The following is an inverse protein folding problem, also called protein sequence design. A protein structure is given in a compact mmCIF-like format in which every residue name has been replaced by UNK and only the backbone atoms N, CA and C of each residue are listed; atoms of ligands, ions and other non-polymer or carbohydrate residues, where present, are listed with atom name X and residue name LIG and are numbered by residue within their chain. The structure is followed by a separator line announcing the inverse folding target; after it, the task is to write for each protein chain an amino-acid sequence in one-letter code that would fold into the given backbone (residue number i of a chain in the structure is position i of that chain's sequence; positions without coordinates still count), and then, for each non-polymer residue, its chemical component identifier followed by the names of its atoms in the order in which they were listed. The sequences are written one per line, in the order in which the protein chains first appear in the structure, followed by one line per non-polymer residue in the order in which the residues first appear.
data_IF_015983497227
#
_entry.id   IF_015983497227
#
_cell.length_a   1.000
_cell.length_b   1.000
_cell.length_c   1.000
_cell.angle_alpha   90.00
_cell.angle_beta   90.00
_cell.angle_gamma   90.00
#
_symmetry.space_group_name_H-M   'P 1'
#
loop_
_entity.id
_entity.type
_entity.pdbx_description
1 polymer ?
#
# COMPACT_ATOMS: atom_id res chain seq x y z
N UNK A 1 60.35 2.51 0.94
CA UNK A 1 59.55 1.08 0.22
C UNK A 1 58.28 0.57 1.13
N UNK A 2 58.67 -0.70 2.27
CA UNK A 2 58.03 -1.66 2.94
C UNK A 2 57.14 -0.64 3.99
N UNK A 3 57.45 0.27 4.67
CA UNK A 3 57.00 1.30 5.22
C UNK A 3 56.02 1.61 4.59
N UNK A 4 55.86 2.40 3.84
CA UNK A 4 54.41 3.15 2.79
C UNK A 4 53.66 1.80 2.37
N UNK A 5 54.05 1.04 2.16
CA UNK A 5 53.37 -0.72 1.77
C UNK A 5 52.87 -1.38 2.68
N UNK A 6 53.25 -1.50 4.23
CA UNK A 6 52.42 -1.47 5.34
C UNK A 6 51.70 -0.24 5.45
N UNK A 7 51.85 1.07 5.40
CA UNK A 7 51.03 1.75 6.15
C UNK A 7 49.94 1.47 5.12
N UNK A 8 49.31 1.60 4.17
CA UNK A 8 48.15 1.33 2.59
C UNK A 8 47.67 -0.19 3.22
N UNK A 9 48.50 -0.99 3.77
CA UNK A 9 48.12 -2.60 3.86
C UNK A 9 47.14 -2.41 5.38
N UNK A 10 47.62 -1.46 6.36
CA UNK A 10 46.70 -1.49 7.70
C UNK A 10 45.43 -0.52 7.07
N UNK A 11 45.84 0.88 6.05
CA UNK A 11 44.72 1.39 6.12
C UNK A 11 43.23 0.67 4.92
N UNK A 12 43.91 -0.17 4.30
CA UNK A 12 43.21 -1.27 3.41
C UNK A 12 42.48 -2.08 4.32
N UNK A 13 43.24 -2.85 5.44
CA UNK A 13 42.08 -3.81 6.18
C UNK A 13 41.41 -2.75 6.13
N UNK A 14 41.68 -1.94 7.66
CA UNK A 14 40.80 -1.19 8.20
C UNK A 14 39.57 -0.78 7.40
N UNK A 15 40.11 -0.02 6.05
CA UNK A 15 38.52 -0.17 5.19
C UNK A 15 38.12 -1.23 4.67
N UNK A 16 38.34 -2.26 4.86
CA UNK A 16 38.11 -4.01 5.03
C UNK A 16 36.42 -4.01 5.64
N UNK A 17 37.78 -3.81 6.68
CA UNK A 17 36.63 -4.15 8.14
C UNK A 17 35.20 -3.80 8.11
N UNK A 18 35.27 -2.00 8.06
CA UNK A 18 34.03 -1.21 8.09
C UNK A 18 33.14 -1.39 6.91
N UNK A 19 33.66 -1.61 5.44
CA UNK A 19 32.85 -2.26 4.53
C UNK A 19 32.62 -3.47 4.87
N UNK A 20 32.81 -4.76 5.54
CA UNK A 20 31.99 -5.54 5.99
C UNK A 20 31.19 -5.68 6.87
N UNK A 21 31.43 -4.49 8.08
CA UNK A 21 30.41 -4.46 8.67
C UNK A 21 28.98 -3.52 7.99
N UNK A 22 29.60 -2.91 7.12
CA UNK A 22 27.98 -1.94 6.43
C UNK A 22 27.50 -3.18 5.32
N UNK A 23 27.99 -4.12 4.94
CA UNK A 23 27.39 -5.32 4.25
C UNK A 23 26.54 -5.93 5.23
N UNK A 24 26.99 -6.55 6.21
CA UNK A 24 26.20 -7.34 7.20
C UNK A 24 24.94 -6.18 7.37
N UNK A 25 24.73 -4.92 7.92
CA UNK A 25 23.94 -4.38 8.07
C UNK A 25 22.88 -4.16 6.70
N UNK A 26 23.56 -4.03 5.48
CA UNK A 26 22.84 -3.95 4.65
C UNK A 26 21.69 -5.38 4.13
N UNK A 27 22.67 -6.21 4.30
CA UNK A 27 22.01 -7.69 4.27
C UNK A 27 20.79 -7.90 5.10
N UNK A 28 21.00 -7.42 6.59
CA UNK A 28 20.01 -7.20 7.95
C UNK A 28 18.98 -6.54 6.82
N UNK A 29 18.94 -5.58 6.36
CA UNK A 29 17.77 -4.16 6.20
C UNK A 29 17.52 -5.02 4.88
N UNK A 30 18.17 -5.41 4.08
CA UNK A 30 17.57 -6.12 2.70
C UNK A 30 16.48 -7.36 2.80
N UNK A 31 16.69 -7.97 3.99
CA UNK A 31 16.03 -9.39 4.19
C UNK A 31 14.73 -8.74 4.91
N UNK A 32 14.59 -7.71 5.96
CA UNK A 32 13.62 -7.02 6.27
C UNK A 32 12.69 -6.42 5.65
N UNK A 33 13.79 -5.69 4.56
CA UNK A 33 12.60 -5.40 3.41
C UNK A 33 11.70 -6.70 2.75
N UNK A 34 12.62 -7.82 2.31
CA UNK A 34 11.26 -8.96 1.93
C UNK A 34 10.35 -9.27 2.74
N UNK A 35 10.88 -9.49 4.06
CA UNK A 35 9.44 -9.80 5.02
C UNK A 35 8.59 -9.21 5.13
N UNK A 36 8.80 -8.05 4.93
CA UNK A 36 7.92 -6.84 5.14
C UNK A 36 7.07 -6.55 3.84
N UNK A 37 7.55 -6.77 3.07
CA UNK A 37 6.83 -6.77 1.40
C UNK A 37 6.00 -8.20 1.13
N UNK A 38 6.15 -8.97 2.38
CA UNK A 38 5.70 -10.32 2.01
C UNK A 38 4.30 -10.02 3.05
N UNK A 39 4.71 -9.49 4.41
CA UNK A 39 3.57 -9.11 5.36
C UNK A 39 2.78 -8.12 4.67
N UNK A 40 3.38 -6.90 3.70
CA UNK A 40 2.40 -6.45 3.11
C UNK A 40 1.30 -6.76 2.56
N UNK A 41 1.92 -7.42 1.54
CA UNK A 41 1.42 -8.07 0.39
C UNK A 41 0.10 -9.65 1.16
N UNK A 42 0.36 -9.63 2.09
CA UNK A 42 -0.49 -10.24 3.10
C UNK A 42 -1.45 -9.81 3.54
N UNK A 43 -1.33 -8.70 4.04
CA UNK A 43 -2.14 -7.48 4.77
C UNK A 43 -3.14 -6.69 3.04
N UNK A 44 -2.79 -6.58 2.16
CA UNK A 44 -3.64 -6.23 1.10
C UNK A 44 -4.17 -6.83 0.76
N UNK A 45 -4.01 -8.39 0.65
CA UNK A 45 -5.02 -9.44 0.25
C UNK A 45 -6.26 -9.86 1.44
N UNK A 46 -5.86 -9.64 2.61
CA UNK A 46 -7.32 -9.22 3.45
C UNK A 46 -7.93 -7.99 3.64
N UNK A 47 -7.48 -7.00 3.24
CA UNK A 47 -8.22 -5.63 2.73
C UNK A 47 -9.20 -6.03 1.13
N UNK A 48 -8.08 -6.60 0.47
CA UNK A 48 -8.98 -6.80 -0.66
C UNK A 48 -9.71 -7.65 -0.37
N UNK A 49 -10.06 -9.20 0.53
CA UNK A 49 -10.99 -9.66 0.53
C UNK A 49 -12.44 -8.71 1.95
N UNK A 50 -11.59 -7.95 2.45
CA UNK A 50 -12.67 -7.40 2.92
C UNK A 50 -13.45 -6.15 2.28
N UNK A 51 -13.22 -5.56 1.50
CA UNK A 51 -13.47 -4.73 0.26
C UNK A 51 -14.49 -5.46 -0.50
N UNK A 52 -14.24 -6.75 -0.90
CA UNK A 52 -14.79 -7.60 -2.06
C UNK A 52 -16.45 -7.60 -1.15
N UNK A 53 -15.99 -8.03 0.16
CA UNK A 53 -17.49 -8.32 0.68
C UNK A 53 -18.40 -7.02 1.18
N UNK A 54 -18.07 -6.35 1.58
CA UNK A 54 -18.42 -4.72 1.40
C UNK A 54 -19.20 -4.58 -0.14
N UNK A 55 -18.86 -4.64 -1.12
CA UNK A 55 -19.04 -4.55 -2.42
C UNK A 55 -20.06 -5.90 -2.16
N UNK A 56 -20.05 -6.84 -1.99
CA UNK A 56 -21.72 -8.01 -1.99
C UNK A 56 -22.76 -7.11 -0.83
N UNK A 57 -22.29 -6.69 0.01
CA UNK A 57 -23.40 -6.01 1.29
C UNK A 57 -24.08 -4.81 0.59
N UNK A 58 -23.04 -4.24 -0.35
CA UNK A 58 -24.02 -2.76 -1.17
C UNK A 58 -24.75 -3.29 -2.26
N UNK A 59 -24.34 -4.53 -3.01
CA UNK A 59 -25.15 -5.23 -4.05
C UNK A 59 -26.31 -5.21 -3.31
N UNK A 60 -26.42 -6.16 -2.33
CA UNK A 60 -27.76 -6.75 -1.10
C UNK A 60 -28.59 -5.26 -1.05
N UNK A 61 -27.99 -4.37 -0.69
CA UNK A 61 -28.52 -2.92 -0.11
C UNK A 61 -29.67 -2.34 -1.43
N UNK A 62 -29.08 -2.67 -2.76
CA UNK A 62 -29.38 -1.93 -3.54
C UNK A 62 -30.85 -2.63 -4.10
N UNK A 63 -30.60 -4.32 -4.08
CA UNK A 63 -31.50 -4.66 -4.53
C UNK A 63 -32.77 -4.56 -3.45
N UNK A 64 -32.63 -4.61 -1.82
CA UNK A 64 -33.66 -4.42 -1.18
C UNK A 64 -34.22 -3.27 -1.28
N UNK A 65 -33.55 -1.73 -1.88
CA UNK A 65 -34.02 -0.60 -2.11
C UNK A 65 -35.13 -0.54 -3.17
N UNK A 66 -34.67 -1.73 -4.65
CA UNK A 66 -35.49 -2.14 -5.59
C UNK A 66 -36.53 -2.47 -4.92
N UNK A 67 -36.43 -3.43 -4.56
CA UNK A 67 -38.00 -4.03 -3.72
C UNK A 67 -38.88 -2.79 -2.99
N UNK A 68 -38.05 -1.95 -2.28
CA UNK A 68 -39.08 -1.26 -1.21
C UNK A 68 -39.40 -0.33 -2.28
N UNK A 69 -38.88 0.10 -3.43
CA UNK A 69 -39.54 1.26 -4.49
C UNK A 69 -40.47 0.59 -5.15
N UNK A 70 -40.55 -1.08 -5.47
CA UNK A 70 -41.87 -1.98 -6.45
C UNK A 70 -42.62 -1.30 -5.23
N UNK A 71 -42.59 -2.09 -3.95
CA UNK A 71 -43.66 -1.87 -2.64
C UNK A 71 -44.22 -0.58 -2.88
N UNK A 72 -43.76 0.35 -2.81
CA UNK A 72 -44.27 1.67 -2.73
C UNK A 72 -44.84 2.38 -3.99
N UNK A 73 -45.01 1.68 -4.84
CA UNK A 73 -45.49 2.06 -6.44
C UNK A 73 -46.54 1.24 -5.87
N UNK A 74 -46.66 0.09 -5.70
CA UNK A 74 -47.79 -0.92 -5.66
C UNK A 74 -49.12 0.36 -4.50
N UNK A 75 -48.87 0.81 -3.26
CA UNK A 75 -49.32 1.58 -2.14
C UNK A 75 -49.73 2.64 -3.10
N UNK A 76 -48.64 3.27 -3.80
CA UNK A 76 -49.28 4.68 -4.57
C UNK A 76 -50.43 4.10 -5.43
N UNK A 77 -50.52 3.11 -6.30
CA UNK A 77 -51.79 2.65 -7.24
C UNK A 77 -53.34 2.06 -6.44
N UNK A 78 -52.68 1.24 -5.23
CA UNK A 78 -54.22 1.43 -4.36
C UNK A 78 -54.50 2.33 -3.93
N UNK A 79 -53.93 3.31 -3.82
CA UNK A 79 -53.95 4.73 -2.49
C UNK A 79 -54.76 5.59 -3.96
N UNK A 80 -54.63 5.42 -5.21
CA UNK A 80 -55.47 5.80 -5.88
C UNK A 80 -56.34 5.48 -6.20
N UNK A 81 -56.77 3.95 -6.19
CA UNK A 81 -58.13 3.01 -6.08
C UNK A 81 -59.14 3.66 -5.10
N UNK A 82 -58.34 4.04 -3.58
CA UNK A 82 -59.17 4.34 -2.60
C UNK A 82 -59.78 5.90 -2.94
N UNK A 83 -58.93 6.96 -3.37
CA UNK A 83 -59.60 7.87 -3.89
C UNK A 83 -60.46 8.19 -4.49
N UNK A 84 -60.29 7.08 -5.67
CA UNK A 84 -61.44 6.98 -6.39
C UNK A 84 -62.83 6.34 -6.05
N UNK A 85 -62.61 5.25 -5.33
CA UNK A 85 -64.02 5.07 -4.41
C UNK A 85 -64.58 6.47 -3.45
N UNK A 86 -63.21 6.70 -3.22
CA UNK A 86 -63.95 7.94 -2.46
C UNK A 86 -64.54 9.14 -2.49
N UNK A 87 -64.40 9.20 -4.71
CA UNK A 87 -65.15 10.08 -5.17
C UNK A 87 -66.19 9.68 -5.94
N UNK A 88 -66.48 8.33 -5.96
CA UNK A 88 -67.41 7.06 -6.15
C UNK A 88 -68.28 7.63 -5.08
N UNK A 89 -68.53 7.34 -3.99
CA UNK A 89 -68.67 7.62 -2.29
C UNK A 89 -69.35 8.79 -2.65
N UNK A 90 -68.55 9.53 -2.27
CA UNK A 90 -69.48 11.37 -3.03
C UNK A 90 -70.13 11.31 -4.01
N UNK A 91 -70.57 10.85 -4.86
CA UNK A 91 -70.99 11.08 -5.39
C UNK A 91 -72.38 9.93 -5.97
N UNK A 92 -72.64 9.21 -4.72
CA UNK A 92 -73.53 8.17 -4.83
C UNK A 92 -74.06 9.22 -3.41
N UNK A 93 -73.22 9.16 -2.40
CA UNK A 93 -74.26 9.94 -1.31
C UNK A 93 -74.65 11.65 -1.67
N UNK A 94 -74.19 12.42 -2.60
CA UNK A 94 -75.02 13.84 -3.64
C UNK A 94 -76.24 13.60 -3.91
N UNK A 95 -76.11 12.28 -4.87
CA UNK A 95 -77.86 11.69 -5.82
C UNK A 95 -78.52 11.27 -4.26
N UNK A 96 -78.30 10.45 -3.71
CA UNK A 96 -79.13 10.08 -2.13
C UNK A 96 -79.50 11.21 -1.49
N UNK A 97 -79.00 12.68 -0.97
CA UNK A 97 -79.40 13.56 -1.04
C UNK A 97 -80.23 14.29 -1.70
N UNK A 98 -79.92 14.57 -3.21
CA UNK A 98 -81.27 14.71 -4.08
C UNK A 98 -82.50 13.83 -4.41
N UNK A 99 -82.21 12.95 -4.36
CA UNK A 99 -83.63 11.87 -3.97
C UNK A 99 -84.26 12.26 -2.63
N UNK A 100 -83.64 12.32 -1.39
CA UNK A 100 -84.05 12.68 0.31
C UNK A 100 -84.83 14.27 -0.49
N UNK A 101 -84.32 14.96 -0.82
CA UNK A 101 -84.71 16.39 -0.94
C UNK A 101 -86.02 16.21 -1.49
N UNK A 102 -86.23 14.96 -2.63
CA UNK A 102 -87.43 14.59 -3.90
C UNK A 102 -88.30 14.11 -2.70
N UNK A 103 -88.05 13.68 -1.77
CA UNK A 103 -89.36 12.67 -1.34
C UNK A 103 -89.50 13.75 0.24
N UNK A 104 -89.32 15.01 0.49
CA UNK A 104 -90.03 15.39 1.08
C UNK A 104 -89.75 15.12 2.69
N UNK A 105 -90.84 15.72 3.66
CA UNK A 105 -90.75 15.55 4.87
C UNK A 105 -90.08 13.48 5.06
N UNK A 106 -90.70 13.11 4.18
CA UNK A 106 -90.13 11.49 4.41
C UNK A 106 -88.97 10.88 4.26
N UNK A 107 -88.22 11.66 3.41
CA UNK A 107 -86.66 11.82 3.36
C UNK A 107 -86.03 12.26 4.11
N UNK A 108 -86.49 13.34 5.46
CA UNK A 108 -85.43 13.92 6.72
C UNK A 108 -84.22 13.12 7.03
N UNK A 109 -84.47 11.64 7.37
CA UNK A 109 -83.96 10.67 7.65
C UNK A 109 -82.59 10.55 6.63
N UNK A 110 -82.59 10.06 5.42
CA UNK A 110 -81.97 9.92 4.43
C UNK A 110 -81.36 10.78 3.85
N UNK A 111 -81.46 12.42 4.23
CA UNK A 111 -80.78 13.29 3.68
C UNK A 111 -79.26 13.77 4.78
N UNK A 112 -80.36 12.97 6.34
CA UNK A 112 -79.16 13.07 6.72
C UNK A 112 -77.85 12.00 7.32
N UNK A 113 -78.45 10.88 6.63
CA UNK A 113 -77.31 10.20 6.37
C UNK A 113 -76.49 10.11 5.13
N UNK A 114 -76.76 10.56 4.12
CA UNK A 114 -76.39 11.07 2.87
C UNK A 114 -75.73 12.18 3.47
N UNK A 115 -75.90 13.31 3.94
CA UNK A 115 -74.55 14.31 4.65
C UNK A 115 -73.15 13.87 5.24
N UNK A 116 -73.66 12.57 6.11
CA UNK A 116 -72.74 11.88 6.29
C UNK A 116 -71.91 11.26 6.21
N UNK A 117 -72.28 9.97 4.89
CA UNK A 117 -71.68 9.76 3.83
C UNK A 117 -70.85 10.56 3.23
N UNK A 118 -71.44 11.49 3.00
CA UNK A 118 -70.76 12.69 2.01
C UNK A 118 -69.77 13.16 2.61
N UNK A 119 -69.47 13.66 3.89
CA UNK A 119 -68.65 13.88 4.96
C UNK A 119 -67.28 12.97 4.90
N UNK A 120 -68.22 11.88 5.24
CA UNK A 120 -66.99 10.52 5.62
C UNK A 120 -65.79 10.18 4.28
N UNK A 121 -66.61 10.57 2.74
CA UNK A 121 -66.30 10.51 1.59
C UNK A 121 -64.86 11.44 1.27
N UNK A 122 -65.45 12.36 1.71
CA UNK A 122 -64.82 13.72 1.57
C UNK A 122 -63.41 14.00 2.42
N UNK A 123 -63.61 12.59 3.55
CA UNK A 123 -62.29 12.61 4.37
C UNK A 123 -61.58 11.65 3.83
N UNK A 124 -61.86 10.46 3.65
CA UNK A 124 -61.48 9.76 2.99
C UNK A 124 -60.66 9.87 1.36
N UNK A 125 -61.52 10.31 0.56
CA UNK A 125 -60.23 11.29 -0.36
C UNK A 125 -59.07 12.19 0.05
N UNK A 126 -59.22 13.33 1.46
CA UNK A 126 -58.14 13.46 1.73
C UNK A 126 -56.78 12.49 2.07
N UNK A 127 -57.37 11.94 2.99
CA UNK A 127 -56.28 11.14 3.73
C UNK A 127 -55.81 10.03 2.76
N UNK A 128 -56.57 9.65 1.54
CA UNK A 128 -55.61 9.27 0.48
C UNK A 128 -54.52 10.00 -0.46
N UNK A 129 -54.81 11.52 -0.39
CA UNK A 129 -54.03 12.22 -1.13
C UNK A 129 -52.91 12.69 -0.27
N UNK A 130 -53.42 12.75 1.41
CA UNK A 130 -51.81 12.43 2.29
C UNK A 130 -50.90 11.51 2.01
N UNK A 131 -51.44 10.11 1.96
CA UNK A 131 -50.67 9.34 1.84
C UNK A 131 -50.10 9.22 0.65
N UNK A 132 -50.44 9.51 -0.14
CA UNK A 132 -49.82 9.63 -1.82
C UNK A 132 -48.93 10.43 -1.87
N UNK A 133 -48.92 11.85 -1.36
CA UNK A 133 -47.94 12.40 -1.03
C UNK A 133 -46.59 11.96 -0.23
N UNK A 134 -46.90 11.38 0.81
CA UNK A 134 -45.68 10.39 1.45
C UNK A 134 -45.02 9.35 1.04
N UNK A 135 -45.81 8.54 0.06
CA UNK A 135 -45.85 7.38 -0.95
C UNK A 135 -44.57 8.38 -1.61
N UNK A 136 -44.95 9.74 -2.31
CA UNK A 136 -43.42 9.80 -3.23
C UNK A 136 -42.73 10.61 -2.89
N UNK A 137 -42.87 11.44 -1.46
CA UNK A 137 -42.04 11.29 -0.72
C UNK A 137 -40.61 10.65 -0.37
N UNK A 138 -41.35 9.59 -0.23
CA UNK A 138 -40.55 7.74 -0.07
C UNK A 138 -39.87 7.33 -1.24
N UNK A 139 -40.67 7.62 -2.35
CA UNK A 139 -40.10 6.85 -3.43
C UNK A 139 -39.04 7.43 -3.67
N UNK A 140 -38.76 9.53 -3.87
CA UNK A 140 -37.95 10.06 -4.24
C UNK A 140 -36.88 9.99 -3.14
N UNK A 141 -36.98 9.73 -2.03
CA UNK A 141 -36.00 9.30 -0.70
C UNK A 141 -34.98 7.87 -1.36
N UNK A 142 -35.36 7.07 -1.52
CA UNK A 142 -35.44 5.78 -1.78
C UNK A 142 -34.21 5.77 -3.39
N UNK A 143 -34.82 6.32 -4.34
CA UNK A 143 -34.25 6.65 -5.20
C UNK A 143 -32.73 7.57 -5.20
N UNK A 144 -32.62 8.19 -4.44
CA UNK A 144 -31.54 8.81 -3.87
C UNK A 144 -30.54 8.43 -3.12
N UNK A 145 -31.06 7.48 -2.31
CA UNK A 145 -30.47 6.49 -1.13
C UNK A 145 -29.76 5.78 -2.52
N UNK A 146 -30.55 5.39 -3.25
CA UNK A 146 -29.95 3.72 -4.20
C UNK A 146 -29.03 4.14 -5.36
N UNK A 147 -28.71 5.79 -5.40
CA UNK A 147 -27.64 6.48 -6.27
C UNK A 147 -26.51 6.33 -5.01
N UNK A 148 -26.59 6.93 -4.41
CA UNK A 148 -25.39 7.00 -3.45
C UNK A 148 -24.69 5.73 -2.97
N UNK A 149 -25.59 4.52 -2.85
CA UNK A 149 -25.08 3.32 -2.84
C UNK A 149 -24.61 2.54 -3.81
N UNK A 150 -24.91 2.79 -4.70
CA UNK A 150 -24.14 2.42 -5.88
C UNK A 150 -22.95 3.06 -6.19
N UNK A 151 -23.08 4.17 -5.64
CA UNK A 151 -21.33 5.00 -6.06
C UNK A 151 -20.69 4.40 -4.95
N UNK A 152 -20.95 4.17 -3.69
CA UNK A 152 -20.22 3.28 -2.74
C UNK A 152 -19.85 1.79 -3.06
N UNK A 153 -20.82 1.08 -3.90
CA UNK A 153 -20.29 -0.42 -4.69
C UNK A 153 -19.38 0.47 -5.46
N UNK A 154 -19.63 1.09 -6.21
CA UNK A 154 -18.45 1.46 -7.16
C UNK A 154 -16.94 2.00 -6.58
N UNK A 155 -16.70 3.15 -5.35
CA UNK A 155 -15.62 2.91 -4.70
C UNK A 155 -14.84 1.46 -4.10
N UNK A 156 -15.94 0.84 -3.62
CA UNK A 156 -15.25 -0.72 -3.21
C UNK A 156 -14.76 -1.20 -4.60
N UNK A 157 -14.93 -1.16 -5.46
CA UNK A 157 -14.35 -1.72 -6.72
C UNK A 157 -12.75 -1.12 -6.99
N UNK A 158 -13.20 0.02 -6.78
CA UNK A 158 -11.95 0.65 -6.77
C UNK A 158 -10.56 0.44 -5.84
N UNK A 159 -11.57 0.87 -4.71
CA UNK A 159 -10.49 -0.25 -3.91
C UNK A 159 -9.68 -1.61 -4.09
N UNK A 160 -11.17 -2.47 -4.35
CA UNK A 160 -10.24 -3.74 -4.92
C UNK A 160 -9.28 -3.79 -5.83
N UNK A 161 -9.03 -2.87 -6.90
CA UNK A 161 -8.19 -2.58 -7.89
C UNK A 161 -7.10 -1.88 -7.54
N UNK A 162 -7.35 -1.10 -6.54
CA UNK A 162 -6.21 0.14 -5.97
C UNK A 162 -4.86 -1.24 -5.02
N UNK A 163 -5.46 -2.05 -4.00
CA UNK A 163 -5.21 -2.86 -3.64
C UNK A 163 -4.70 -4.15 -4.00
N UNK A 164 -4.83 -4.52 -5.13
CA UNK A 164 -3.91 -4.94 -6.44
C UNK A 164 -2.60 -5.02 -6.66
N UNK A 165 -2.74 -3.57 -7.35
CA UNK A 165 -2.01 -2.92 -7.36
C UNK A 165 -0.53 -2.88 -6.09
N UNK A 166 -1.30 -2.24 -5.02
CA UNK A 166 0.07 -2.59 -3.95
C UNK A 166 1.05 -3.69 -3.51
N UNK A 167 -0.52 -4.69 -4.28
CA UNK A 167 -0.23 -6.22 -3.47
C UNK A 167 0.82 -6.75 -4.91
N UNK A 168 0.88 -6.30 -6.24
CA UNK A 168 1.91 -6.49 -7.21
C UNK A 168 3.37 -5.45 -7.12
N UNK A 169 3.05 -4.48 -6.58
CA UNK A 169 4.34 -3.55 -6.24
C UNK A 169 5.17 -4.34 -5.12
N UNK A 170 4.55 -4.56 -4.17
CA UNK A 170 5.01 -5.80 -3.02
C UNK A 170 5.57 -7.26 -3.52
N UNK A 171 5.26 -7.63 -4.66
CA UNK A 171 5.97 -8.42 -5.05
C UNK A 171 7.19 -8.47 -5.82
N UNK A 172 7.15 -7.16 -6.29
CA UNK A 172 8.40 -6.62 -7.23
C UNK A 172 9.59 -6.30 -6.19
N UNK A 173 8.93 -5.61 -4.96
CA UNK A 173 9.98 -5.26 -3.71
C UNK A 173 10.16 -6.71 -3.36
N UNK A 174 9.73 -7.66 -3.01
CA UNK A 174 10.07 -8.80 -2.76
C UNK A 174 11.29 -9.53 -3.75
N UNK A 175 10.87 -9.51 -5.13
CA UNK A 175 11.85 -10.19 -6.22
C UNK A 175 13.26 -9.16 -5.71
N UNK A 176 13.30 -7.95 -5.76
CA UNK A 176 14.54 -7.29 -6.22
C UNK A 176 15.02 -7.10 -4.67
N UNK A 177 14.26 -7.12 -3.71
CA UNK A 177 15.15 -7.55 -2.35
C UNK A 177 16.05 -8.80 -2.51
N UNK A 178 15.23 -10.13 -3.04
CA UNK A 178 15.96 -11.26 -3.37
C UNK A 178 16.83 -11.54 -4.24
N UNK A 179 16.87 -10.65 -5.11
CA UNK A 179 18.17 -9.93 -6.15
C UNK A 179 19.18 -9.59 -5.61
N UNK A 180 18.84 -8.26 -4.77
CA UNK A 180 19.72 -7.56 -3.59
C UNK A 180 20.66 -8.65 -2.94
N UNK A 181 19.85 -9.45 -2.16
CA UNK A 181 20.41 -10.38 -1.15
C UNK A 181 21.92 -11.42 -1.89
N UNK A 182 21.31 -11.85 -3.07
CA UNK A 182 22.21 -12.56 -3.64
C UNK A 182 23.68 -11.52 -4.33
N UNK A 183 23.06 -10.76 -4.77
CA UNK A 183 24.26 -9.22 -5.19
C UNK A 183 25.32 -9.33 -3.09
N UNK A 184 24.76 -8.81 -2.45
CA UNK A 184 25.19 -8.78 -1.33
C UNK A 184 26.42 -9.79 -1.15
N UNK A 185 25.73 -11.22 -1.19
CA UNK A 185 27.02 -12.49 -0.85
C UNK A 185 27.85 -12.69 -2.00
N UNK A 186 27.60 -11.55 -3.15
CA UNK A 186 28.56 -12.00 -3.88
C UNK A 186 29.50 -10.66 -3.54
N UNK A 187 29.78 -9.49 -3.10
CA UNK A 187 30.40 -8.94 -3.19
C UNK A 187 31.09 -8.85 -1.80
N UNK A 188 30.33 -9.87 -0.44
CA UNK A 188 30.50 -10.41 0.65
C UNK A 188 31.94 -11.59 0.45
N UNK A 189 31.96 -12.13 -0.18
CA UNK A 189 32.39 -13.04 -1.03
C UNK A 189 34.21 -12.51 -1.74
N UNK A 190 33.52 -11.24 -2.23
CA UNK A 190 34.95 -10.38 -2.79
C UNK A 190 35.43 -10.05 -1.87
N UNK A 191 35.02 -9.58 -0.80
CA UNK A 191 35.93 -8.65 0.23
C UNK A 191 36.36 -9.42 1.34
N UNK A 192 35.65 -10.94 1.52
CA UNK A 192 36.55 -11.86 1.76
C UNK A 192 37.88 -12.11 0.75
N UNK A 193 38.04 -12.13 0.03
CA UNK A 193 39.12 -12.35 -0.98
C UNK A 193 40.18 -11.26 -1.23
N UNK A 194 39.61 -9.73 -1.08
CA UNK A 194 40.23 -8.53 -0.68
C UNK A 194 41.38 -8.80 0.42
N UNK A 195 40.38 -9.05 2.23
CA UNK A 195 40.86 -9.71 2.95
C UNK A 195 41.93 -10.71 2.92
N UNK A 196 41.90 -11.35 2.51
CA UNK A 196 42.71 -12.43 2.13
C UNK A 196 44.19 -11.85 1.63
N UNK A 197 44.24 -11.14 0.61
CA UNK A 197 45.12 -10.77 -0.33
C UNK A 197 46.05 -9.52 0.59
N UNK A 198 44.95 -8.54 1.51
CA UNK A 198 45.76 -7.26 2.45
C UNK A 198 46.24 -8.31 3.40
N UNK A 199 45.80 -9.58 4.15
CA UNK A 199 46.61 -10.42 5.06
C UNK A 199 48.03 -10.81 4.27
N UNK A 200 48.02 -11.23 3.18
CA UNK A 200 49.27 -11.75 2.40
C UNK A 200 49.99 -10.83 2.05
N UNK A 201 49.46 -9.86 2.06
CA UNK A 201 50.62 -8.21 1.37
C UNK A 201 50.94 -7.95 2.73
N UNK A 202 50.33 -8.03 4.49
CA UNK A 202 50.87 -7.81 5.38
C UNK A 202 52.52 -8.68 5.36
N UNK A 203 52.14 -9.95 5.62
CA UNK A 203 53.57 -11.07 5.65
C UNK A 203 54.40 -11.00 4.62
N UNK A 204 54.07 -10.20 3.41
CA UNK A 204 55.06 -10.09 2.26
C UNK A 204 56.04 -8.96 2.92
N UNK A 205 55.11 -8.10 3.47
CA UNK A 205 55.85 -6.27 3.80
C UNK A 205 56.95 -6.99 5.10
N UNK A 206 56.59 -8.00 5.70
CA UNK A 206 57.66 -8.63 6.75
C UNK A 206 58.47 -9.77 7.14
N UNK A 207 58.17 -10.42 5.51
CA UNK A 207 59.19 -10.55 4.89
C UNK A 207 60.28 -10.21 4.08
N UNK A 208 59.79 -8.96 3.16
CA UNK A 208 60.60 -8.16 2.64
C UNK A 208 61.28 -7.14 3.48
N UNK A 209 60.98 -7.08 5.00
CA UNK A 209 61.59 -6.30 5.75
C UNK A 209 62.72 -6.72 6.50
N UNK A 210 62.52 -7.72 6.92
CA UNK A 210 63.18 -9.23 7.91
C UNK A 210 64.52 -9.27 6.31
N UNK A 211 64.06 -9.61 5.04
CA UNK A 211 65.18 -9.41 4.01
C UNK A 211 65.94 -8.52 3.89
N UNK A 212 65.59 -7.33 3.92
CA UNK A 212 66.12 -5.84 3.72
C UNK A 212 67.05 -5.26 5.04
N UNK A 213 66.64 -6.16 6.24
CA UNK A 213 67.51 -6.04 7.42
C UNK A 213 68.51 -7.02 7.27
N UNK A 214 68.35 -8.09 6.81
CA UNK A 214 69.69 -8.59 6.90
C UNK A 214 70.32 -8.43 5.52
N UNK A 215 70.34 -8.21 3.79
CA UNK A 215 71.13 -7.47 3.14
C UNK A 215 71.86 -5.93 3.88
N UNK A 216 71.10 -5.46 4.76
CA UNK A 216 72.09 -4.30 5.48
C UNK A 216 73.11 -4.53 6.62
N UNK A 217 72.73 -5.97 6.62
CA UNK A 217 73.79 -6.25 7.47
C UNK A 217 74.79 -6.97 7.17
N UNK A 218 74.68 -8.13 6.02
CA UNK A 218 75.47 -8.77 5.25
C UNK A 218 76.31 -7.22 4.69
N UNK A 219 76.08 -6.17 4.05
CA UNK A 219 76.68 -5.04 3.52
C UNK A 219 77.30 -4.48 4.62
N UNK A 220 76.86 -4.53 6.23
CA UNK A 220 77.87 -3.28 6.69
C UNK A 220 79.14 -4.29 7.52
N UNK A 221 79.01 -5.68 7.31
CA UNK A 221 79.98 -6.96 7.67
C UNK A 221 81.51 -6.23 6.25
N UNK A 222 80.51 -6.55 5.08
CA UNK A 222 81.55 -6.45 3.74
C UNK A 222 82.33 -5.17 3.72
N UNK A 223 81.61 -3.98 3.89
CA UNK A 223 82.40 -2.35 4.39
C UNK A 223 83.45 -2.83 5.08
N UNK A 224 83.00 -3.35 6.70
CA UNK A 224 83.73 -3.38 7.57
C UNK A 224 84.85 -4.48 7.55
N UNK A 225 84.79 -5.72 6.48
CA UNK A 225 85.39 -6.05 5.94
C UNK A 225 86.82 -5.72 4.68
N UNK A 226 86.52 -4.73 3.68
CA UNK A 226 86.91 -3.47 3.06
C UNK A 226 87.78 -2.85 3.84
N UNK A 227 87.37 -1.99 4.81
CA UNK A 227 88.01 -1.00 5.56
C UNK A 227 89.35 -2.08 6.07
N UNK A 228 89.09 -3.06 6.82
CA UNK A 228 90.20 -3.79 6.94
C UNK A 228 91.93 -3.87 6.05
N UNK A 229 91.32 -3.84 4.95
CA UNK A 229 92.34 -3.79 3.42
C UNK A 229 92.87 -2.22 3.50
N UNK A 230 94.09 -1.90 4.16
CA UNK A 230 94.80 -0.79 3.94
C UNK A 230 95.42 -0.83 2.89
N UNK A 231 95.73 -0.57 1.67
CA UNK A 231 95.98 0.12 0.50
C UNK A 231 97.60 0.47 0.66
N UNK A 232 98.93 -0.45 0.93
CA UNK A 232 100.14 0.44 1.34
C UNK A 232 100.44 1.41 -0.13
N UNK A 233 99.85 3.01 -0.07
CA UNK A 233 100.29 3.98 -1.19
C UNK A 233 101.88 3.15 -1.30
N UNK A 234 102.29 2.52 -2.62
CA UNK A 234 103.49 3.18 -3.24
C UNK A 234 103.46 3.79 -4.17
N UNK A 235 103.41 5.21 -3.86
CA UNK A 235 104.50 6.40 -4.22
C UNK A 235 105.52 6.37 -4.02
N UNK A 236 106.33 4.91 -4.18
CA UNK A 236 108.02 4.65 -4.11
C UNK A 236 108.37 6.31 -4.51
N UNK A 237 108.94 6.75 -4.01
CA UNK A 237 110.33 7.36 -4.86
C UNK A 237 110.88 6.76 -5.43
N UNK A 238 111.47 7.25 -6.69
CA UNK A 238 112.36 6.96 -7.79
C UNK A 238 112.75 8.42 -8.42
N UNK A 239 114.39 8.87 -7.49
CA UNK A 239 115.06 10.23 -8.01
C UNK A 239 115.29 9.85 -9.12
N UNK A 240 116.08 11.29 -10.13
CA UNK A 240 117.00 10.92 -11.16
C UNK A 240 116.69 10.38 -12.36
N UNK A 241 117.09 11.11 -13.10
CA UNK A 241 118.40 12.04 -13.37
C UNK A 241 118.48 12.26 -15.17
N UNK A 242 119.21 13.44 -15.64
CA UNK A 242 119.40 13.48 -16.69
C UNK A 242 118.88 14.82 -17.94
N UNK A 243 119.44 15.90 -18.09
CA UNK A 243 119.42 16.52 -19.37
C UNK A 243 118.30 17.38 -19.86
#
# INVERSE_FOLDING_TARGET
GNTDLSSRTEQQAAAIEQTAASMEQLTATVKQNADNAHHASKLAEDASGKASRGGQMVSGVVQTMGNISTSSKKISEITAVINSIAFQTNILALNAAVEAARAGEQGRGFAVVASEVRTLASRSAQAAKEIEGLIGASVSLIEQGSEEVIAAGSTMNEIVDAVKRVTDIMLDIAAASDEQSRGIVQVSQAISEMDKVTQQNASLVEEASAAAASLEEQAARLTQAVDAFHLQDTGATMRSSFL
#
